data_IF_650327958282
#
_entry.id   IF_650327958282
#
_cell.length_a   1.000
_cell.length_b   1.000
_cell.length_c   1.000
_cell.angle_alpha   90.00
_cell.angle_beta   90.00
_cell.angle_gamma   90.00
#
_symmetry.space_group_name_H-M   'P 1'
#
loop_
_entity.id
_entity.type
_entity.pdbx_description
1 polymer ?
#
# COMPACT_ATOMS: atom_id res chain seq x y z
N UNK A 1 4.99 9.21 2.39
CA UNK A 1 4.43 8.39 2.49
C UNK A 1 5.46 7.62 1.30
N UNK A 2 6.60 7.92 0.57
CA UNK A 2 6.97 7.34 -0.16
C UNK A 2 7.59 6.27 -0.26
N UNK A 3 8.67 6.47 1.16
CA UNK A 3 9.44 5.27 1.87
C UNK A 3 8.77 4.28 2.54
N UNK A 4 7.51 4.23 2.95
CA UNK A 4 7.10 3.22 3.67
C UNK A 4 6.86 1.97 2.69
N UNK A 5 5.74 2.64 1.33
CA UNK A 5 5.57 2.15 0.41
C UNK A 5 6.62 0.84 -0.11
N UNK A 6 8.17 1.90 -0.29
CA UNK A 6 9.01 0.90 -1.15
C UNK A 6 9.59 0.14 -0.17
N UNK A 7 9.63 0.28 1.07
CA UNK A 7 10.08 -0.60 2.06
C UNK A 7 9.23 -1.87 1.90
N UNK A 8 7.63 -1.54 2.01
CA UNK A 8 6.62 -2.46 1.90
C UNK A 8 7.02 -3.39 0.81
N UNK A 9 7.05 -3.18 -0.58
CA UNK A 9 7.41 -3.54 -1.92
C UNK A 9 8.14 -4.42 -1.59
N UNK A 10 9.79 -4.18 -0.70
CA UNK A 10 11.14 -5.11 -0.85
C UNK A 10 10.58 -5.79 -0.18
N UNK A 11 9.70 -6.13 1.29
CA UNK A 11 9.87 -6.80 2.43
C UNK A 11 8.50 -7.46 2.76
N UNK A 12 7.51 -6.79 1.95
CA UNK A 12 6.02 -7.41 2.79
C UNK A 12 5.71 -8.07 1.31
N UNK A 13 5.72 -9.41 1.35
CA UNK A 13 5.08 -10.48 0.71
C UNK A 13 3.60 -9.96 -0.21
N UNK A 14 2.79 -9.76 1.23
CA UNK A 14 1.63 -9.32 0.76
C UNK A 14 1.25 -8.19 0.06
N UNK A 15 2.41 -7.29 0.08
CA UNK A 15 2.23 -5.63 -0.69
C UNK A 15 2.82 -6.31 -2.23
N UNK A 16 4.03 -7.40 -2.16
CA UNK A 16 4.08 -7.92 -3.52
C UNK A 16 3.81 -8.49 -4.56
N UNK A 17 2.59 -9.87 -3.92
CA UNK A 17 1.02 -10.17 -4.30
C UNK A 17 0.04 -9.27 -4.46
N UNK A 18 0.14 -8.06 -4.35
CA UNK A 18 -0.74 -7.43 -4.27
C UNK A 18 -0.25 -6.72 -5.83
N UNK A 19 0.90 -6.25 -5.48
CA UNK A 19 1.32 -5.23 -6.67
C UNK A 19 1.35 -6.69 -7.74
N UNK A 20 1.75 -7.62 -7.95
CA UNK A 20 1.55 -8.45 -9.26
C UNK A 20 -0.08 -8.96 -9.74
N UNK A 21 -0.77 -8.90 -8.56
CA UNK A 21 -2.06 -8.96 -8.81
C UNK A 21 -2.19 -8.03 -9.63
N UNK A 22 -1.82 -6.44 -9.25
CA UNK A 22 -2.67 -5.49 -10.20
C UNK A 22 -1.82 -5.40 -11.48
N UNK A 23 -0.78 -5.25 -11.47
CA UNK A 23 -0.09 -5.86 -12.96
C UNK A 23 -0.62 -7.06 -14.03
N UNK A 24 -1.28 -8.11 -13.34
CA UNK A 24 -2.05 -8.65 -14.20
C UNK A 24 -3.56 -7.93 -14.74
N UNK A 25 -3.74 -7.68 -13.87
CA UNK A 25 -4.82 -6.79 -13.89
C UNK A 25 -4.69 -5.66 -15.10
N UNK A 26 -3.46 -5.38 -15.76
CA UNK A 26 -3.14 -4.65 -17.05
C UNK A 26 -2.86 -3.08 -15.84
N UNK A 27 -3.00 -2.78 -14.79
CA UNK A 27 -2.61 -1.75 -14.31
C UNK A 27 -1.37 -1.45 -14.68
N UNK A 28 -0.72 0.22 -14.33
CA UNK A 28 0.58 0.91 -14.99
C UNK A 28 0.85 0.96 -13.06
N UNK A 29 2.27 0.59 -12.93
CA UNK A 29 3.04 0.72 -11.75
C UNK A 29 2.43 2.10 -10.96
N UNK A 30 2.59 3.04 -12.03
CA UNK A 30 2.00 4.20 -11.24
C UNK A 30 0.71 4.46 -10.63
N UNK A 31 -0.47 3.69 -11.13
CA UNK A 31 -1.75 3.25 -10.29
C UNK A 31 -1.30 3.23 -9.24
N UNK A 32 -1.03 1.60 -9.51
CA UNK A 32 -0.40 0.38 -8.58
C UNK A 32 0.32 1.16 -6.98
N UNK A 33 1.25 1.63 -7.11
CA UNK A 33 1.68 2.76 -5.84
C UNK A 33 0.85 3.65 -5.58
N UNK A 34 0.16 4.47 -6.59
CA UNK A 34 -0.75 5.28 -5.91
C UNK A 34 -1.78 4.76 -5.17
N UNK A 35 -2.65 3.36 -5.21
CA UNK A 35 -3.26 2.76 -4.34
C UNK A 35 -3.03 2.37 -3.37
N UNK A 36 -1.25 2.02 -3.26
CA UNK A 36 -0.81 1.57 -2.37
C UNK A 36 -0.26 2.97 -0.93
N UNK A 37 0.26 3.55 -1.38
CA UNK A 37 0.25 5.05 -0.98
C UNK A 37 -1.19 5.84 -0.11
N UNK A 38 -2.52 5.09 -0.83
CA UNK A 38 -3.62 5.08 -0.02
C UNK A 38 -4.03 4.40 0.91
N UNK A 39 -4.01 2.95 0.73
CA UNK A 39 -3.73 2.14 1.90
C UNK A 39 -2.84 1.93 3.04
N UNK A 40 -1.99 2.30 2.97
CA UNK A 40 -1.09 2.95 3.94
C UNK A 40 -1.54 3.87 4.21
N UNK A 41 -1.81 4.93 3.91
CA UNK A 41 -2.29 6.38 4.63
C UNK A 41 -3.82 5.78 5.25
N UNK A 42 -4.60 5.09 4.93
CA UNK A 42 -6.10 4.46 5.70
C UNK A 42 -5.76 3.71 6.46
N UNK A 43 -4.47 3.23 6.60
CA UNK A 43 -3.78 2.22 7.85
C UNK A 43 -3.20 2.78 9.18
N UNK A 44 -2.01 3.90 8.76
CA UNK A 44 -1.88 4.72 9.59
C UNK A 44 -2.69 5.58 10.03
N UNK A 45 -3.43 6.21 9.44
CA UNK A 45 -5.01 6.91 9.62
C UNK A 45 -5.84 6.01 10.99
N UNK A 46 -6.06 4.74 10.81
CA UNK A 46 -6.83 4.42 11.83
C UNK A 46 -6.10 3.95 12.72
N UNK A 47 -4.52 3.78 12.86
CA UNK A 47 -3.53 3.36 13.54
C UNK A 47 -3.58 4.54 15.10
N UNK A 48 -3.37 5.59 14.46
CA UNK A 48 -3.22 7.24 14.57
C UNK A 48 -4.31 7.49 15.12
N UNK A 49 -6.13 7.36 14.61
CA UNK A 49 -6.72 7.16 15.50
C UNK A 49 -6.78 6.89 17.10
N UNK A 50 -7.00 7.87 17.80
CA UNK A 50 -7.06 6.71 19.41
C UNK A 50 -8.51 5.92 18.78
N UNK A 51 -8.46 4.59 19.52
CA UNK A 51 -9.74 4.10 19.80
C UNK A 51 -10.74 5.36 20.33
N UNK A 52 -11.79 5.52 19.97
CA UNK A 52 -12.09 6.47 20.82
C UNK A 52 -13.16 5.27 21.98
N UNK A 53 -13.26 5.11 23.44
CA UNK A 53 -13.83 4.19 23.91
C UNK A 53 -15.28 4.66 23.68
#
# INVERSE_FOLDING_TARGET
>A
MHRIVQTRLRFDLRTQDYFERRVKEGKTRREIVRCLKRCVAREVFHLVRPTQP
#
